data_IF_229983975133
#
_entry.id   IF_229983975133
#
_cell.length_a   1.000
_cell.length_b   1.000
_cell.length_c   1.000
_cell.angle_alpha   90.00
_cell.angle_beta   90.00
_cell.angle_gamma   90.00
#
_symmetry.space_group_name_H-M   'P 1'
#
loop_
_entity.id
_entity.type
_entity.pdbx_description
1 polymer ?
#
# COMPACT_ATOMS: atom_id res chain seq x y z
N UNK A 1 58.84 60.07 -22.21
CA UNK A 1 59.24 59.04 -22.53
C UNK A 1 58.49 58.00 -20.71
N UNK A 2 58.16 56.99 -21.51
CA UNK A 2 57.66 55.33 -20.36
C UNK A 2 56.73 55.98 -19.34
N UNK A 3 55.51 55.86 -19.65
CA UNK A 3 54.53 55.13 -18.76
C UNK A 3 54.93 53.64 -18.24
N UNK A 4 55.47 53.24 -16.74
CA UNK A 4 55.07 51.47 -16.56
C UNK A 4 53.97 51.57 -16.12
N UNK A 5 53.15 50.34 -16.46
CA UNK A 5 52.04 49.89 -15.80
C UNK A 5 52.53 48.85 -15.36
N UNK A 6 52.28 48.63 -14.03
CA UNK A 6 52.02 47.56 -12.89
C UNK A 6 50.70 46.94 -13.10
N UNK A 7 50.77 45.66 -13.54
CA UNK A 7 49.82 44.64 -13.66
C UNK A 7 49.28 44.05 -12.45
N UNK A 8 47.99 44.70 -12.02
CA UNK A 8 47.46 44.30 -10.37
C UNK A 8 47.12 42.72 -10.71
N UNK A 9 47.52 41.57 -10.72
CA UNK A 9 46.70 40.26 -10.08
C UNK A 9 46.00 40.90 -9.29
N UNK A 10 44.78 40.62 -9.66
CA UNK A 10 43.62 40.38 -8.75
C UNK A 10 43.67 38.56 -8.52
N UNK A 11 44.27 38.06 -7.47
CA UNK A 11 43.81 36.33 -7.39
C UNK A 11 42.17 36.61 -6.72
N UNK A 12 41.36 36.15 -7.48
CA UNK A 12 40.13 35.84 -7.34
C UNK A 12 40.18 34.57 -7.01
N UNK A 13 40.21 34.23 -5.50
CA UNK A 13 40.04 33.46 -4.78
C UNK A 13 38.68 32.59 -4.89
N UNK A 14 38.38 31.36 -5.12
CA UNK A 14 37.55 30.75 -5.26
C UNK A 14 37.52 29.68 -4.35
N UNK A 15 36.30 30.42 -3.48
CA UNK A 15 35.59 29.59 -2.05
C UNK A 15 34.91 28.36 -2.74
N UNK A 16 35.15 27.12 -3.04
CA UNK A 16 34.75 25.81 -3.08
C UNK A 16 34.00 25.72 -1.80
N UNK A 17 32.71 26.09 -1.28
CA UNK A 17 31.82 25.76 -0.84
C UNK A 17 31.65 23.67 -1.05
N UNK A 18 32.40 22.85 -0.08
CA UNK A 18 32.02 21.74 -0.13
C UNK A 18 30.55 21.36 0.34
N UNK A 19 29.99 21.27 -1.09
CA UNK A 19 28.65 20.67 -0.76
C UNK A 19 28.31 18.86 -0.04
N UNK A 20 28.02 18.74 0.64
CA UNK A 20 27.62 17.58 1.26
C UNK A 20 26.77 16.93 0.13
N UNK A 21 26.93 16.09 -0.57
CA UNK A 21 26.06 15.27 -1.11
C UNK A 21 25.93 14.00 -0.05
N UNK A 22 25.04 14.19 0.43
CA UNK A 22 24.27 12.91 1.22
C UNK A 22 23.84 11.75 0.27
N UNK A 23 24.28 10.90 0.25
CA UNK A 23 23.82 9.41 -0.16
C UNK A 23 22.65 9.31 -0.96
N UNK A 24 21.88 10.29 -2.57
CA UNK A 24 20.96 10.00 -3.16
C UNK A 24 20.04 8.81 -2.61
N UNK A 25 18.75 8.94 -2.04
CA UNK A 25 18.31 8.01 -1.98
C UNK A 25 17.74 7.43 -3.57
N UNK A 26 17.93 5.87 -4.52
CA UNK A 26 18.14 5.85 -5.58
C UNK A 26 16.33 5.66 -5.96
N UNK A 27 15.27 5.41 -4.82
CA UNK A 27 13.82 5.40 -4.95
C UNK A 27 13.42 6.58 -4.02
N UNK A 28 11.85 6.54 -4.68
CA UNK A 28 11.06 7.18 -3.87
C UNK A 28 10.79 7.34 -1.91
N UNK A 29 10.71 7.99 -1.59
CA UNK A 29 10.72 7.74 -0.20
C UNK A 29 10.36 8.89 0.41
N UNK A 30 9.55 9.20 2.09
CA UNK A 30 9.30 10.08 3.32
C UNK A 30 9.29 9.71 4.55
N UNK A 31 10.02 10.49 4.85
CA UNK A 31 9.87 10.63 6.39
C UNK A 31 9.07 12.29 7.18
N UNK A 32 8.67 11.77 8.07
CA UNK A 32 7.55 12.42 8.28
C UNK A 32 7.07 12.01 10.25
N UNK A 33 7.12 13.06 10.32
CA UNK A 33 6.46 13.37 12.09
C UNK A 33 4.66 13.16 12.20
N UNK A 34 4.40 12.13 12.82
CA UNK A 34 3.12 11.45 12.71
C UNK A 34 2.33 13.01 12.80
N UNK A 35 2.05 13.58 14.38
CA UNK A 35 1.47 14.33 14.88
C UNK A 35 1.26 15.58 14.09
N UNK A 36 2.21 15.79 13.61
CA UNK A 36 1.71 17.56 12.92
C UNK A 36 2.22 17.16 11.67
N UNK A 37 2.43 16.26 10.96
CA UNK A 37 3.14 15.82 9.30
C UNK A 37 4.16 16.40 8.97
N UNK A 38 5.21 17.30 10.02
CA UNK A 38 6.38 17.64 9.12
C UNK A 38 7.50 16.70 8.71
N UNK A 39 7.95 17.60 7.28
CA UNK A 39 8.68 16.19 6.79
C UNK A 39 9.98 16.60 7.34
N UNK A 40 10.99 15.65 7.83
CA UNK A 40 12.42 15.41 7.71
C UNK A 40 12.86 14.96 6.94
N UNK A 41 12.76 14.52 5.62
CA UNK A 41 13.38 13.96 4.93
C UNK A 41 12.67 13.33 3.63
N UNK A 42 12.63 13.84 2.39
CA UNK A 42 11.97 12.99 1.09
C UNK A 42 12.84 13.26 0.02
N UNK A 43 12.82 12.24 -0.90
CA UNK A 43 13.17 12.10 -1.91
C UNK A 43 11.91 11.32 -3.83
N UNK A 44 12.08 12.42 -4.49
CA UNK A 44 10.70 11.63 -5.42
C UNK A 44 9.43 11.87 -5.20
N UNK A 45 9.45 12.51 -3.74
CA UNK A 45 8.02 12.19 -2.93
C UNK A 45 6.60 11.88 -4.04
N UNK A 46 6.46 12.75 -4.97
CA UNK A 46 5.47 12.75 -6.00
C UNK A 46 5.59 11.94 -7.14
N UNK A 47 6.72 10.69 -7.41
CA UNK A 47 6.98 9.96 -8.40
C UNK A 47 5.70 9.27 -8.05
N UNK A 48 5.71 8.67 -9.51
CA UNK A 48 4.03 7.70 -9.43
C UNK A 48 4.83 6.22 -9.27
N UNK A 49 3.93 5.51 -8.20
CA UNK A 49 4.69 4.06 -8.10
C UNK A 49 3.70 3.12 -8.15
N UNK A 50 3.71 1.55 -8.23
CA UNK A 50 3.12 0.67 -7.98
C UNK A 50 3.08 0.54 -6.82
N UNK A 51 1.32 0.22 -6.14
CA UNK A 51 1.51 0.15 -4.59
C UNK A 51 1.82 -1.08 -4.06
N UNK A 52 1.59 -1.98 -4.95
CA UNK A 52 1.57 -3.27 -4.37
C UNK A 52 0.48 -3.36 -3.21
N UNK A 53 0.58 -4.49 -2.24
CA UNK A 53 -0.35 -4.65 -0.95
C UNK A 53 -0.16 -3.02 -0.14
N UNK A 54 0.73 -2.34 -0.49
CA UNK A 54 0.12 -1.05 0.44
C UNK A 54 -1.19 -0.51 0.11
N UNK A 55 -1.81 -0.75 -0.80
CA UNK A 55 -3.16 -0.39 -1.13
C UNK A 55 -3.97 -1.02 0.08
N UNK A 56 -3.58 -2.04 0.72
CA UNK A 56 -4.72 -2.66 1.78
C UNK A 56 -5.17 -1.69 2.74
N UNK A 57 -3.86 -0.69 2.92
CA UNK A 57 -4.11 0.16 3.96
C UNK A 57 -5.06 1.26 3.38
N UNK A 58 -5.68 1.92 2.37
CA UNK A 58 -6.86 2.31 1.83
C UNK A 58 -7.74 1.64 1.92
N UNK A 59 -8.20 0.37 1.70
CA UNK A 59 -8.55 -0.99 2.19
C UNK A 59 -9.25 -1.08 3.52
N UNK A 60 -8.51 -0.68 4.29
CA UNK A 60 -8.74 -1.18 5.66
C UNK A 60 -9.54 0.82 6.05
N UNK A 61 -8.51 1.37 5.32
CA UNK A 61 -8.98 2.85 5.52
C UNK A 61 -10.60 2.93 5.54
N UNK A 62 -11.36 2.84 3.97
CA UNK A 62 -12.53 2.79 3.57
C UNK A 62 -13.42 1.90 4.23
N UNK A 63 -12.77 0.34 4.70
CA UNK A 63 -13.57 -0.15 6.05
C UNK A 63 -13.97 0.54 7.34
N UNK A 64 -12.72 1.21 7.67
CA UNK A 64 -12.76 2.19 9.12
C UNK A 64 -14.22 2.76 8.79
N UNK A 65 -14.16 3.85 7.79
CA UNK A 65 -14.99 5.21 7.27
C UNK A 65 -16.20 3.97 7.18
N UNK A 66 -16.63 2.72 6.75
CA UNK A 66 -17.91 2.12 6.33
C UNK A 66 -18.13 1.89 8.15
N UNK A 67 -17.23 1.41 8.73
CA UNK A 67 -17.44 0.95 10.33
C UNK A 67 -18.00 2.23 11.37
N UNK A 68 -17.30 3.19 10.63
CA UNK A 68 -17.49 4.82 11.60
C UNK A 68 -19.30 5.17 11.16
N UNK A 69 -19.78 5.00 9.66
CA UNK A 69 -21.15 5.39 9.48
C UNK A 69 -21.45 4.26 9.30
N UNK A 70 -21.82 3.06 10.69
CA UNK A 70 -22.21 2.17 10.84
C UNK A 70 -23.18 1.24 9.57
N UNK A 71 -22.02 1.48 8.31
CA UNK A 71 -22.51 0.16 7.10
C UNK A 71 -22.51 -1.58 7.63
N UNK A 72 -21.09 -1.58 8.29
CA UNK A 72 -20.41 -2.26 8.70
C UNK A 72 -20.32 -2.60 10.28
N UNK A 73 -19.89 -3.21 11.08
CA UNK A 73 -19.69 -4.10 12.34
C UNK A 73 -18.41 -4.98 12.34
N UNK A 74 -17.56 -4.95 13.34
CA UNK A 74 -16.28 -5.82 13.65
C UNK A 74 -16.66 -7.16 13.55
N UNK A 75 -18.04 -7.42 13.85
CA UNK A 75 -18.58 -8.85 14.24
C UNK A 75 -18.91 -9.00 13.10
N UNK A 76 -19.42 -8.17 11.91
CA UNK A 76 -20.03 -8.60 10.48
C UNK A 76 -19.87 -9.89 9.86
N UNK A 77 -20.44 -10.47 9.10
CA UNK A 77 -19.97 -11.58 8.11
C UNK A 77 -19.31 -11.38 6.72
N UNK A 78 -17.94 -11.56 6.59
CA UNK A 78 -17.49 -11.22 5.62
C UNK A 78 -17.65 -12.24 4.66
N UNK A 79 -17.90 -12.62 3.90
CA UNK A 79 -18.04 -13.95 2.50
C UNK A 79 -17.35 -13.94 1.37
N UNK A 80 -16.09 -14.99 1.59
CA UNK A 80 -15.34 -15.43 0.33
C UNK A 80 -15.62 -15.70 -0.86
N UNK A 81 -16.01 -15.33 -1.57
CA UNK A 81 -17.02 -15.33 -3.20
C UNK A 81 -15.45 -15.58 -3.80
N UNK A 82 -16.29 -16.39 -4.76
CA UNK A 82 -15.56 -17.06 -5.48
C UNK A 82 -14.28 -16.22 -6.37
N UNK A 83 -14.26 -15.17 -7.21
CA UNK A 83 -13.62 -14.14 -7.48
C UNK A 83 -12.15 -13.68 -5.91
N UNK A 84 -12.83 -13.77 -4.63
CA UNK A 84 -11.64 -13.58 -3.87
C UNK A 84 -10.77 -14.77 -3.17
N UNK A 85 -11.23 -15.67 -3.80
CA UNK A 85 -10.78 -16.82 -3.35
C UNK A 85 -9.36 -17.42 -4.64
N UNK A 86 -9.92 -17.30 -6.03
CA UNK A 86 -9.18 -17.19 -7.06
C UNK A 86 -7.87 -16.37 -7.09
N UNK A 87 -7.91 -15.38 -6.20
CA UNK A 87 -6.93 -14.15 -6.12
C UNK A 87 -5.55 -15.17 -5.82
N UNK A 88 -4.53 -14.69 -6.38
CA UNK A 88 -2.85 -15.12 -6.12
C UNK A 88 -2.51 -14.93 -5.06
N UNK A 89 -1.81 -15.90 -4.88
CA UNK A 89 -1.21 -15.36 -3.13
C UNK A 89 -0.03 -14.11 -2.93
N UNK A 90 0.03 -13.63 -1.98
CA UNK A 90 -0.27 -13.99 -0.37
C UNK A 90 -1.84 -14.18 -0.03
N UNK A 91 -2.15 -15.09 0.22
CA UNK A 91 -3.82 -15.65 0.53
C UNK A 91 -3.83 -16.37 1.56
N UNK A 92 -4.61 -16.66 2.32
CA UNK A 92 -5.09 -17.34 3.22
C UNK A 92 -5.98 -18.64 2.89
N UNK A 93 -5.96 -18.93 1.42
CA UNK A 93 -6.69 -19.93 0.96
C UNK A 93 -8.06 -20.92 1.47
N UNK A 94 -9.08 -19.97 1.66
CA UNK A 94 -10.60 -20.23 2.15
C UNK A 94 -11.37 -20.33 0.98
N UNK A 95 -12.24 -21.71 1.17
CA UNK A 95 -13.37 -21.95 0.20
C UNK A 95 -14.42 -20.87 0.09
N UNK A 96 -14.65 -20.74 -1.33
CA UNK A 96 -15.69 -19.78 -1.93
C UNK A 96 -16.62 -20.38 -0.77
N UNK A 97 -17.67 -19.80 -0.09
CA UNK A 97 -19.05 -19.65 0.74
C UNK A 97 -18.23 -19.81 2.39
N UNK A 98 -17.18 -19.84 2.52
CA UNK A 98 -16.48 -19.53 3.80
C UNK A 98 -17.08 -18.22 4.50
N UNK A 99 -17.24 -18.11 5.67
CA UNK A 99 -17.60 -16.55 6.24
C UNK A 99 -16.40 -16.24 7.56
N UNK A 100 -16.08 -15.28 7.83
CA UNK A 100 -15.17 -14.65 8.23
C UNK A 100 -15.91 -13.75 9.21
N UNK A 101 -15.44 -13.42 10.06
CA UNK A 101 -15.51 -11.98 11.04
C UNK A 101 -14.89 -10.88 10.37
N UNK A 102 -15.46 -9.95 10.22
CA UNK A 102 -14.71 -8.58 10.07
C UNK A 102 -13.25 -8.64 10.40
N UNK A 103 -13.61 -8.37 11.71
CA UNK A 103 -12.13 -7.90 13.05
C UNK A 103 -10.69 -9.36 12.19
N UNK A 104 -11.14 -10.47 11.78
CA UNK A 104 -10.07 -11.71 11.57
C UNK A 104 -10.04 -11.34 10.49
N UNK A 105 -10.65 -10.55 9.25
CA UNK A 105 -10.29 -10.25 7.79
C UNK A 105 -9.56 -9.06 7.87
N UNK A 106 -9.14 -7.85 8.59
CA UNK A 106 -8.74 -6.98 8.46
C UNK A 106 -7.33 -7.44 9.18
N UNK A 107 -7.52 -8.47 10.48
CA UNK A 107 -5.87 -9.00 10.47
C UNK A 107 -5.16 -9.55 9.92
N UNK A 108 -6.03 -10.19 9.18
CA UNK A 108 -5.36 -11.54 8.43
C UNK A 108 -4.87 -10.25 6.84
N UNK A 109 -5.72 -9.66 6.44
CA UNK A 109 -5.08 -8.53 5.61
C UNK A 109 -3.99 -7.46 5.88
N UNK A 110 -4.02 -7.25 7.13
CA UNK A 110 -2.74 -5.89 7.31
C UNK A 110 -1.79 -7.14 8.10
N UNK A 111 -2.06 -8.19 8.33
CA UNK A 111 -0.90 -9.03 9.36
C UNK A 111 -0.12 -9.84 7.95
N UNK A 112 -0.68 -10.88 7.22
CA UNK A 112 -0.36 -11.88 6.05
C UNK A 112 -0.23 -10.75 4.85
N UNK A 113 -0.93 -9.53 4.66
CA UNK A 113 -1.28 -9.49 3.59
C UNK A 113 -2.08 -10.07 2.13
N UNK A 114 -2.98 -10.78 2.92
CA UNK A 114 -3.94 -11.54 2.22
C UNK A 114 -4.88 -10.87 1.16
N UNK A 115 -4.65 -11.38 0.02
CA UNK A 115 -4.83 -11.13 -1.57
C UNK A 115 -6.63 -11.08 -1.43
N UNK A 116 -6.78 -12.50 -1.01
CA UNK A 116 -8.07 -13.30 -1.17
C UNK A 116 -8.53 -12.58 -0.09
N UNK A 117 -8.62 -12.54 1.03
CA UNK A 117 -9.50 -11.41 2.49
C UNK A 117 -9.69 -9.90 1.75
N UNK A 118 -8.47 -9.17 1.06
CA UNK A 118 -8.73 -8.13 0.61
C UNK A 118 -9.92 -7.97 -0.37
N UNK A 119 -9.79 -8.52 -1.70
CA UNK A 119 -10.85 -8.80 -2.26
C UNK A 119 -12.40 -9.22 -1.74
N UNK A 120 -12.35 -10.05 -0.30
CA UNK A 120 -13.46 -10.48 -0.19
C UNK A 120 -14.51 -9.20 0.94
N UNK A 121 -13.26 -8.78 1.36
CA UNK A 121 -13.14 -7.36 2.27
C UNK A 121 -14.09 -6.27 1.27
N UNK A 122 -13.43 -6.20 0.16
CA UNK A 122 -14.21 -5.20 -1.11
C UNK A 122 -15.24 -5.73 -1.41
N UNK A 123 -15.76 -6.34 -1.75
CA UNK A 123 -16.87 -7.34 -2.64
C UNK A 123 -17.89 -7.33 -1.44
N UNK A 124 -17.68 -7.15 -0.22
CA UNK A 124 -18.68 -7.42 0.72
C UNK A 124 -18.91 -6.35 1.17
N UNK A 125 -18.30 -5.12 1.15
CA UNK A 125 -18.43 -3.80 1.45
C UNK A 125 -19.00 -2.74 0.54
N UNK A 126 -18.34 -3.09 -0.67
CA UNK A 126 -18.26 -2.31 -1.91
C UNK A 126 -19.37 -3.12 -2.68
N UNK A 127 -20.21 -3.95 -2.20
CA UNK A 127 -20.72 -4.49 -3.37
C UNK A 127 -20.59 -5.18 -4.37
N UNK A 128 -19.05 -4.79 -4.94
CA UNK A 128 -18.44 -5.25 -6.18
C UNK A 128 -17.23 -4.18 -5.71
N UNK A 129 -15.79 -5.45 -6.83
CA UNK A 129 -14.70 -4.61 -6.78
C UNK A 129 -14.72 -3.29 -7.23
N UNK A 130 -15.27 -3.02 -8.13
CA UNK A 130 -15.50 -1.64 -8.82
C UNK A 130 -16.16 -0.65 -8.14
N UNK A 131 -16.94 -0.90 -6.87
CA UNK A 131 -18.08 -0.55 -6.48
C UNK A 131 -16.87 0.12 -5.48
N UNK A 132 -16.27 -0.91 -5.27
CA UNK A 132 -15.44 -0.46 -3.97
C UNK A 132 -14.24 0.62 -4.08
N UNK A 133 -13.55 -0.10 -5.42
CA UNK A 133 -12.22 0.76 -6.33
C UNK A 133 -13.13 2.17 -6.43
N UNK A 134 -14.35 2.83 -6.44
CA UNK A 134 -15.25 4.31 -6.06
C UNK A 134 -14.60 4.51 -5.09
N UNK A 135 -14.96 4.20 -4.19
CA UNK A 135 -15.03 4.45 -2.39
C UNK A 135 -13.24 4.82 -2.47
N UNK A 136 -12.69 3.68 -2.51
CA UNK A 136 -11.30 4.09 -2.36
C UNK A 136 -10.33 5.04 -3.24
N UNK A 137 -10.69 5.23 -4.56
CA UNK A 137 -10.45 6.93 -5.13
C UNK A 137 -11.37 7.87 -4.91
N UNK A 138 -12.45 7.88 -4.17
CA UNK A 138 -13.66 9.02 -3.49
C UNK A 138 -12.72 9.42 -2.46
N UNK A 139 -12.13 8.34 -1.58
CA UNK A 139 -11.71 9.09 -0.03
C UNK A 139 -9.93 9.06 -0.35
N UNK A 140 -9.44 8.52 -1.66
CA UNK A 140 -8.06 9.35 -2.32
C UNK A 140 -8.24 10.93 -2.22
N UNK A 141 -9.38 11.24 -3.45
CA UNK A 141 -9.55 12.21 -3.43
C UNK A 141 -9.79 13.60 -2.55
N UNK A 142 -10.79 13.29 -1.50
CA UNK A 142 -10.75 13.14 -0.18
C UNK A 142 -9.86 14.08 0.65
N UNK A 143 -8.94 12.91 1.01
CA UNK A 143 -7.44 13.09 1.36
C UNK A 143 -6.63 14.37 0.78
N UNK A 144 -6.27 14.37 -0.24
CA UNK A 144 -5.76 15.12 -1.27
C UNK A 144 -4.90 14.17 -2.15
N UNK A 145 -4.44 13.05 -2.29
CA UNK A 145 -3.74 11.96 -2.82
C UNK A 145 -3.84 12.26 -4.55
N UNK A 146 -3.67 13.26 -4.60
CA UNK A 146 -3.08 13.74 -6.19
C UNK A 146 -2.44 12.87 -7.17
N UNK A 147 -1.53 11.95 -6.74
CA UNK A 147 -0.92 10.86 -7.33
C UNK A 147 -1.56 9.66 -6.85
N UNK A 148 -2.48 9.29 -7.07
CA UNK A 148 -3.40 7.80 -6.53
C UNK A 148 -4.13 7.71 -7.44
N UNK A 149 -4.34 6.34 -7.95
CA UNK A 149 -5.36 5.80 -8.32
C UNK A 149 -5.49 4.43 -8.05
N UNK A 150 -6.81 3.98 -7.72
CA UNK A 150 -7.14 2.19 -7.05
C UNK A 150 -7.70 1.88 -8.29
N UNK A 151 -7.65 0.28 -8.39
CA UNK A 151 -8.83 -0.42 -9.09
C UNK A 151 -8.73 -1.60 -8.36
N UNK A 152 -8.13 -2.31 -7.71
CA UNK A 152 -8.60 -3.25 -6.84
C UNK A 152 -8.09 -2.93 -5.21
N UNK A 153 -8.91 -4.08 -3.98
CA UNK A 153 -8.69 -3.87 -2.74
C UNK A 153 -7.15 -4.52 -2.50
N UNK A 154 -6.71 -5.18 -3.12
CA UNK A 154 -5.59 -5.61 -2.99
C UNK A 154 -4.20 -5.73 -2.91
N UNK A 155 -4.06 -4.40 -4.20
CA UNK A 155 -2.70 -3.71 -4.35
C UNK A 155 -2.44 -4.78 -5.86
N UNK A 156 -2.71 -5.86 -6.51
CA UNK A 156 -2.28 -7.07 -7.20
C UNK A 156 -1.99 -5.63 -8.06
N UNK A 157 -1.33 -5.99 -9.47
CA UNK A 157 -0.65 -5.24 -10.57
C UNK A 157 -1.72 -5.20 -11.34
N UNK A 158 -2.27 -3.48 -11.79
CA UNK A 158 -2.65 -2.72 -12.79
C UNK A 158 -1.47 -1.75 -13.32
N UNK A 159 -1.87 -1.48 -14.67
CA UNK A 159 -0.83 -0.08 -15.07
C UNK A 159 -1.84 1.32 -14.49
N UNK A 160 -3.01 0.92 -14.52
CA UNK A 160 -3.62 1.84 -13.92
C UNK A 160 -3.70 2.32 -12.87
N UNK A 161 -3.17 1.38 -11.35
CA UNK A 161 -3.34 1.06 -10.16
C UNK A 161 -1.57 2.15 -10.15
N UNK A 162 -1.82 3.41 -9.20
CA UNK A 162 -0.52 4.04 -8.68
C UNK A 162 -0.51 4.78 -7.69
N UNK A 163 0.32 5.07 -6.70
CA UNK A 163 0.75 5.58 -5.74
C UNK A 163 1.81 6.54 -5.34
N UNK A 164 2.04 7.83 -4.54
CA UNK A 164 3.45 8.15 -4.27
C UNK A 164 3.88 7.92 -2.88
N UNK A 165 4.91 8.34 -2.31
CA UNK A 165 4.95 8.13 -1.19
C UNK A 165 4.75 9.25 -0.43
N UNK A 166 4.49 10.46 -0.81
CA UNK A 166 3.59 11.93 -0.39
C UNK A 166 2.08 10.94 0.06
N UNK A 167 1.49 10.58 -0.77
CA UNK A 167 0.13 10.58 -0.85
C UNK A 167 -0.27 9.07 0.08
N UNK A 168 0.93 8.37 0.14
CA UNK A 168 1.11 7.54 1.21
C UNK A 168 0.84 7.87 2.66
N UNK A 169 2.21 8.41 2.75
CA UNK A 169 1.69 9.16 3.97
C UNK A 169 0.99 10.07 4.53
N UNK A 170 0.16 10.62 3.62
CA UNK A 170 -1.21 11.14 4.22
C UNK A 170 -2.54 10.53 4.53
N UNK A 171 -2.07 8.86 3.80
CA UNK A 171 -3.32 7.57 4.03
C UNK A 171 -2.67 7.61 5.71
N UNK A 172 -1.83 7.44 5.72
CA UNK A 172 -1.10 7.07 7.11
C UNK A 172 -1.36 8.04 8.10
N UNK A 173 -1.60 9.07 7.85
CA UNK A 173 -2.21 10.18 8.78
C UNK A 173 -3.40 10.25 8.84
N UNK A 174 -4.48 9.80 8.15
CA UNK A 174 -6.07 9.50 8.07
C UNK A 174 -5.98 8.48 8.84
N UNK A 175 -5.35 7.14 8.85
CA UNK A 175 -5.56 6.45 9.33
C UNK A 175 -5.53 6.34 11.03
N UNK A 176 -3.98 6.85 11.11
CA UNK A 176 -3.80 7.32 12.57
C UNK A 176 -4.60 8.23 13.40
N UNK A 177 -4.68 9.17 12.29
CA UNK A 177 -5.51 10.45 13.27
C UNK A 177 -7.35 9.96 13.62
N UNK A 178 -7.70 9.96 12.30
CA UNK A 178 -9.13 9.70 12.60
C UNK A 178 -9.57 8.30 13.16
N UNK A 179 -8.65 7.16 13.26
CA UNK A 179 -8.97 5.95 13.43
C UNK A 179 -8.03 5.39 14.37
N UNK A 180 -7.62 5.80 15.36
CA UNK A 180 -6.33 5.74 16.66
C UNK A 180 -6.95 4.52 17.04
N UNK A 181 -8.43 3.76 17.27
CA UNK A 181 -8.87 2.80 18.32
C UNK A 181 -8.29 1.43 17.43
N UNK A 182 -7.73 1.80 16.20
CA UNK A 182 -7.10 0.17 15.04
C UNK A 182 -5.94 0.33 15.49
N UNK A 183 -4.61 1.16 15.63
CA UNK A 183 -3.65 1.21 15.93
C UNK A 183 -2.66 0.19 16.35
N UNK A 184 -3.68 -1.07 17.55
CA UNK A 184 -2.81 -2.09 17.96
C UNK A 184 -2.84 -3.18 16.66
N UNK A 185 -3.20 -3.13 15.69
CA UNK A 185 -3.68 -4.48 14.63
C UNK A 185 -2.41 -3.83 13.76
N UNK A 186 -1.10 -2.69 13.43
CA UNK A 186 -0.72 -2.44 13.14
C UNK A 186 1.18 -3.30 13.32
N UNK A 187 0.58 -3.27 14.94
CA UNK A 187 1.60 -3.97 16.03
C UNK A 187 1.69 -5.56 16.22
N UNK A 188 0.92 -6.13 15.52
CA UNK A 188 0.43 -7.59 15.27
C UNK A 188 1.88 -8.00 14.99
N UNK A 189 2.19 -9.36 15.67
CA UNK A 189 3.49 -9.84 15.63
C UNK A 189 3.25 -11.15 14.62
N UNK A 190 2.24 -11.62 14.90
CA UNK A 190 1.98 -13.05 14.17
C UNK A 190 0.18 -13.23 14.55
N UNK A 191 0.18 -14.33 13.49
CA UNK A 191 -1.19 -14.60 13.59
C UNK A 191 -1.50 -16.40 13.83
N UNK A 192 -2.18 -17.04 14.74
CA UNK A 192 -2.70 -18.57 14.43
C UNK A 192 -4.25 -19.00 13.84
N UNK A 193 -3.81 -19.69 12.95
CA UNK A 193 -5.01 -19.99 12.27
C UNK A 193 -5.02 -21.95 12.34
N UNK A 194 -5.96 -21.95 13.62
CA UNK A 194 -6.09 -23.27 13.92
C UNK A 194 -4.85 -23.49 14.60
N UNK A 195 -3.57 -24.71 14.16
CA UNK A 195 -2.46 -24.58 14.18
C UNK A 195 -1.34 -24.24 13.96
N UNK A 196 -1.70 -23.37 12.49
CA UNK A 196 -0.53 -22.43 11.65
C UNK A 196 0.01 -21.50 12.25
N UNK A 197 1.34 -21.23 12.45
CA UNK A 197 1.51 -20.11 13.06
C UNK A 197 1.92 -19.54 11.89
N UNK A 198 1.85 -17.71 11.46
CA UNK A 198 1.76 -16.84 10.15
C UNK A 198 2.69 -15.60 10.85
N UNK A 199 3.87 -15.73 10.32
CA UNK A 199 4.32 -14.61 11.40
C UNK A 199 4.16 -13.02 10.43
N UNK A 200 4.56 -11.84 10.88
CA UNK A 200 4.36 -10.08 10.04
C UNK A 200 4.98 -10.58 9.16
N UNK A 201 5.03 -9.80 7.94
CA UNK A 201 5.72 -9.29 6.87
C UNK A 201 6.66 -8.48 7.26
N UNK A 202 6.06 -7.45 8.17
CA UNK A 202 6.68 -5.90 8.61
C UNK A 202 8.00 -6.72 9.53
N UNK A 203 9.22 -6.96 8.98
CA UNK A 203 10.19 -7.14 10.09
C UNK A 203 10.99 -5.93 11.11
N UNK A 204 10.09 -5.11 11.22
CA UNK A 204 10.47 -3.87 12.29
C UNK A 204 9.94 -4.36 13.27
N UNK A 205 8.55 -4.92 12.91
CA UNK A 205 7.50 -5.69 14.82
C UNK A 205 8.39 -6.47 15.12
N UNK A 206 8.83 -5.81 16.36
CA UNK A 206 9.31 -6.90 18.10
C UNK A 206 10.94 -6.59 17.57
N UNK A 207 11.35 -5.88 16.42
CA UNK A 207 12.58 -6.02 16.23
C UNK A 207 13.15 -4.66 16.19
N UNK A 208 12.59 -3.61 16.35
CA UNK A 208 13.04 -2.18 15.96
C UNK A 208 12.72 -0.92 16.78
N UNK A 209 13.53 -0.50 17.40
CA UNK A 209 12.58 -0.16 19.12
C UNK A 209 11.56 0.95 18.70
N UNK A 210 10.16 0.49 19.30
CA UNK A 210 9.43 1.63 19.09
C UNK A 210 8.36 1.50 17.90
N UNK A 211 8.74 0.39 17.04
CA UNK A 211 8.13 -0.20 15.78
C UNK A 211 6.81 -0.30 16.20
N UNK A 212 5.75 0.63 15.64
CA UNK A 212 4.68 0.37 16.05
C UNK A 212 2.97 -0.36 14.39
N UNK A 213 3.97 -0.16 13.61
CA UNK A 213 3.73 -0.57 12.18
C UNK A 213 4.38 -0.24 10.95
N UNK A 214 3.91 -0.16 9.56
CA UNK A 214 2.42 -0.23 9.15
C UNK A 214 2.37 -1.68 8.28
N UNK A 215 2.80 -1.52 7.17
CA UNK A 215 2.33 -2.48 5.85
C UNK A 215 3.70 -2.31 5.18
N UNK A 216 3.92 -3.62 4.72
CA UNK A 216 4.92 -4.15 3.81
C UNK A 216 3.60 -4.06 2.48
N UNK A 217 5.03 -4.42 0.76
CA UNK A 217 4.17 -4.83 -0.19
C UNK A 217 4.94 -4.92 -1.50
N UNK A 218 4.94 -5.68 -2.17
CA UNK A 218 5.87 -6.20 -3.17
C UNK A 218 4.67 -6.77 -4.58
N UNK A 219 4.94 -6.30 -5.89
CA UNK A 219 4.97 -6.95 -7.14
C UNK A 219 6.11 -6.75 -7.79
N UNK A 220 6.47 -7.50 -8.79
CA UNK A 220 7.39 -7.47 -9.80
C UNK A 220 7.77 -6.23 -10.26
N UNK A 221 6.60 -5.62 -10.38
CA UNK A 221 7.09 -3.90 -10.93
C UNK A 221 7.45 -3.23 -10.27
N UNK A 222 6.91 -3.06 -8.92
CA UNK A 222 7.01 -2.32 -7.81
C UNK A 222 8.17 -2.21 -7.04
N UNK A 223 9.20 -3.71 -7.10
CA UNK A 223 9.87 -4.07 -6.07
C UNK A 223 9.09 -3.94 -5.15
N UNK A 224 10.36 -4.19 -3.59
CA UNK A 224 9.65 -4.22 -2.25
C UNK A 224 9.62 -3.05 -1.58
N UNK A 225 8.28 -2.84 -1.35
CA UNK A 225 7.69 -1.37 -0.61
C UNK A 225 7.60 -1.77 0.73
N UNK A 226 7.29 -0.70 1.50
CA UNK A 226 7.37 -0.72 2.70
C UNK A 226 6.75 0.71 3.60
N UNK A 227 6.06 0.68 4.19
CA UNK A 227 5.69 1.82 5.19
C UNK A 227 5.93 1.52 6.88
N UNK A 228 6.78 1.92 7.33
CA UNK A 228 7.25 1.71 8.84
C UNK A 228 6.74 2.85 9.55
N UNK A 229 6.41 2.19 10.93
CA UNK A 229 6.36 3.57 11.95
C UNK A 229 6.75 3.26 13.02
N UNK A 230 7.52 4.05 13.96
CA UNK A 230 7.80 3.64 15.45
C UNK A 230 7.80 4.98 15.97
N UNK A 231 7.22 4.55 17.44
CA UNK A 231 7.09 5.35 18.60
C UNK A 231 8.30 5.45 19.38
N UNK A 232 9.15 6.84 19.62
CA UNK A 232 10.14 7.27 20.90
C UNK A 232 9.56 8.07 22.00
N UNK A 233 10.11 8.13 22.89
CA UNK A 233 9.44 8.92 23.95
C UNK A 233 8.34 10.24 23.69
N UNK A 234 7.45 9.48 23.41
CA UNK A 234 6.22 9.85 22.89
C UNK A 234 5.97 10.43 21.51
N UNK A 235 6.90 10.55 20.86
CA UNK A 235 7.19 10.85 19.08
C UNK A 235 6.82 9.92 18.24
N UNK A 236 5.74 10.04 17.28
CA UNK A 236 5.86 8.97 16.15
C UNK A 236 6.60 9.16 15.16
N UNK A 237 7.39 8.88 14.48
CA UNK A 237 7.65 8.60 12.91
C UNK A 237 7.55 7.97 12.06
N UNK A 238 7.22 8.24 10.78
CA UNK A 238 6.61 7.68 10.37
C UNK A 238 7.78 7.36 8.78
N UNK A 239 8.17 6.18 8.44
CA UNK A 239 9.17 6.20 6.96
C UNK A 239 7.92 5.70 5.66
N UNK A 240 7.76 6.31 4.98
CA UNK A 240 7.77 5.68 3.44
C UNK A 240 8.66 5.06 2.41
N UNK A 241 8.78 4.36 1.90
CA UNK A 241 10.06 3.43 1.40
C UNK A 241 9.39 2.47 0.00
N UNK A 242 9.84 3.07 -1.24
CA UNK A 242 9.40 2.11 -1.97
C UNK A 242 10.67 1.72 -3.07
N UNK A 243 10.29 0.24 -3.95
CA UNK A 243 11.38 0.12 -4.89
C UNK A 243 12.96 -0.53 -4.65
N UNK A 244 12.60 -0.94 -3.25
CA UNK A 244 13.52 -1.81 -2.76
C UNK A 244 13.86 -3.18 -3.16
N UNK A 245 15.33 -3.82 -3.42
CA UNK A 245 15.79 -4.97 -4.41
C UNK A 245 15.19 -6.47 -3.59
N UNK A 246 14.59 -6.06 -2.04
CA UNK A 246 13.93 -7.69 -0.79
C UNK A 246 13.79 -7.12 -0.13
N UNK A 247 12.95 -8.60 0.87
CA UNK A 247 12.26 -8.43 2.27
C UNK A 247 13.21 -7.37 3.05
N UNK A 248 14.70 -8.06 3.15
CA UNK A 248 15.48 -7.38 4.16
C UNK A 248 16.00 -6.18 3.86
N UNK A 249 16.48 -5.46 2.34
CA UNK A 249 16.77 -4.29 2.45
C UNK A 249 15.73 -2.96 2.25
N UNK A 250 14.57 -3.56 2.05
CA UNK A 250 13.13 -2.28 2.25
C UNK A 250 13.27 -2.45 3.98
N UNK A 251 13.96 -3.14 4.69
CA UNK A 251 13.38 -3.10 6.30
C UNK A 251 14.64 -2.60 6.88
N UNK A 252 15.98 -2.31 6.34
CA UNK A 252 16.88 -1.91 6.69
C UNK A 252 16.78 -0.61 6.08
N UNK A 253 16.46 -0.07 4.95
CA UNK A 253 16.27 1.54 4.61
C UNK A 253 15.33 2.34 4.97
N UNK A 254 14.31 1.27 5.67
CA UNK A 254 13.21 1.89 6.51
C UNK A 254 13.44 2.22 7.55
N UNK A 255 14.02 1.15 8.45
CA UNK A 255 14.97 1.16 9.66
C UNK A 255 16.24 2.51 9.99
N UNK A 256 17.22 2.56 9.27
CA UNK A 256 17.88 4.16 8.97
C UNK A 256 17.57 5.01 8.75
N UNK A 257 15.91 5.34 7.95
CA UNK A 257 15.51 6.51 7.86
C UNK A 257 14.68 6.95 9.34
N UNK A 258 14.19 6.07 9.78
CA UNK A 258 13.92 6.52 11.05
C UNK A 258 14.72 6.77 11.81
N UNK A 259 15.81 6.02 12.40
CA UNK A 259 16.70 6.29 13.04
C UNK A 259 17.35 7.64 12.78
N UNK A 260 17.38 8.13 11.39
CA UNK A 260 18.06 9.67 10.70
C UNK A 260 16.71 10.17 11.36
N UNK A 261 15.40 10.45 11.06
CA UNK A 261 14.31 11.22 11.69
C UNK A 261 14.82 11.13 13.05
N UNK A 262 14.49 10.48 14.08
CA UNK A 262 14.66 10.50 15.60
C UNK A 262 16.08 11.30 15.88
N UNK A 263 17.22 11.06 15.21
CA UNK A 263 18.20 11.89 15.53
C UNK A 263 18.72 13.09 14.52
N UNK A 264 17.34 13.94 13.63
CA UNK A 264 17.41 14.92 13.34
C UNK A 264 16.64 15.64 14.12
N UNK A 265 17.15 17.22 14.46
CA UNK A 265 16.58 18.15 14.98
C UNK A 265 15.32 18.78 13.72
N UNK A 266 14.30 19.34 15.00
CA UNK A 266 13.19 19.85 14.24
C UNK A 266 13.41 21.19 13.39
N UNK A 267 13.48 20.77 11.84
CA UNK A 267 14.40 21.77 10.87
C UNK A 267 13.54 22.51 9.97
N UNK A 268 12.53 21.90 9.49
CA UNK A 268 11.29 21.83 8.42
C UNK A 268 9.86 22.37 9.00
N UNK A 269 8.86 22.99 8.80
CA UNK A 269 8.19 23.53 8.75
C UNK A 269 6.98 23.26 7.70
N UNK A 270 7.92 22.66 6.66
CA UNK A 270 6.50 21.96 5.57
C UNK A 270 6.03 20.63 5.98
N UNK A 271 4.82 20.64 5.82
CA UNK A 271 3.66 19.12 6.17
C UNK A 271 3.82 18.27 4.97
N UNK A 272 3.27 17.14 5.19
CA UNK A 272 3.34 15.68 3.82
C UNK A 272 2.34 16.70 3.20
N UNK A 273 1.00 17.81 3.69
CA UNK A 273 0.12 18.09 2.93
C UNK A 273 0.34 19.48 2.01
N UNK A 274 1.50 19.93 2.43
CA UNK A 274 1.53 21.28 2.03
C UNK A 274 3.02 21.34 1.25
N UNK A 275 3.46 20.30 1.22
CA UNK A 275 4.69 19.93 -0.37
C UNK A 275 4.10 20.33 -1.43
N UNK A 276 5.05 21.14 -1.60
CA UNK A 276 4.53 21.62 -3.43
C UNK A 276 5.06 20.50 -4.25
N UNK A 277 4.26 20.59 -5.44
CA UNK A 277 4.40 19.33 -6.27
C UNK A 277 5.93 19.62 -6.94
N UNK A 278 7.03 18.09 -7.56
CA UNK A 278 7.92 18.84 -8.00
C UNK A 278 8.63 17.21 -8.14
N UNK A 279 9.46 17.48 -9.67
CA UNK A 279 9.81 16.63 -10.53
C UNK A 279 8.84 15.44 -11.36
N UNK A 280 9.32 14.09 -11.85
CA UNK A 280 8.53 13.68 -12.51
C UNK A 280 7.17 12.99 -11.60
N UNK A 281 6.30 13.31 -11.83
CA UNK A 281 4.73 13.13 -11.37
C UNK A 281 4.04 12.42 -12.22
N UNK A 282 3.96 11.69 -13.61
CA UNK A 282 3.13 11.25 -14.40
C UNK A 282 4.05 9.90 -14.73
N UNK A 283 5.14 9.97 -14.88
CA UNK A 283 5.69 8.15 -15.46
C UNK A 283 5.84 7.34 -13.93
N UNK A 284 5.56 5.81 -13.97
CA UNK A 284 5.83 5.09 -13.21
C UNK A 284 6.83 4.16 -13.12
N UNK A 285 7.99 3.80 -12.24
CA UNK A 285 9.18 2.84 -12.81
C UNK A 285 8.24 1.39 -12.96
N UNK A 286 8.95 0.55 -13.57
CA UNK A 286 8.57 -0.74 -14.10
C UNK A 286 9.96 -1.45 -13.51
N UNK A 287 9.91 -2.38 -12.42
CA UNK A 287 11.13 -2.70 -11.65
C UNK A 287 11.13 -4.65 -12.32
N UNK A 288 10.12 -4.68 -12.80
CA UNK A 288 9.73 -6.47 -13.27
C UNK A 288 11.24 -6.92 -14.17
N UNK A 289 11.70 -6.34 -14.65
CA UNK A 289 12.80 -6.93 -15.64
C UNK A 289 13.98 -7.21 -14.83
N UNK A 290 14.16 -6.05 -13.71
CA UNK A 290 15.69 -6.37 -12.94
C UNK A 290 15.18 -7.11 -11.65
N UNK A 291 13.96 -7.60 -11.51
CA UNK A 291 13.26 -8.24 -10.04
C UNK A 291 13.29 -9.82 -10.42
N UNK A 292 11.90 -9.94 -11.60
CA UNK A 292 11.35 -11.33 -11.42
C UNK A 292 11.88 -11.85 -12.55
N UNK A 293 12.39 -11.11 -13.83
CA UNK A 293 13.14 -12.03 -14.84
C UNK A 293 14.82 -12.67 -14.63
N UNK A 294 15.53 -12.41 -13.48
CA UNK A 294 16.40 -12.35 -13.11
C UNK A 294 16.85 -13.48 -11.70
N UNK A 295 15.63 -13.54 -11.08
CA UNK A 295 15.68 -13.67 -9.74
C UNK A 295 14.69 -15.43 -9.43
N UNK A 296 15.21 -15.90 -8.39
CA UNK A 296 14.21 -17.67 -8.50
C UNK A 296 13.18 -17.35 -7.56
N UNK A 297 12.15 -17.83 -8.10
CA UNK A 297 10.87 -18.17 -7.34
C UNK A 297 10.46 -17.52 -5.71
N UNK A 298 11.54 -18.31 -5.33
CA UNK A 298 11.85 -18.10 -3.43
C UNK A 298 11.84 -16.67 -3.41
N UNK A 299 13.36 -16.23 -3.76
CA UNK A 299 13.20 -14.89 -3.61
C UNK A 299 12.22 -13.77 -4.15
N UNK A 300 11.21 -13.95 -4.79
CA UNK A 300 9.90 -13.42 -5.42
C UNK A 300 9.10 -13.22 -4.18
N UNK A 301 9.34 -13.36 -3.33
CA UNK A 301 8.46 -13.75 -2.15
C UNK A 301 8.71 -12.51 -0.73
N UNK A 302 7.02 -11.95 0.02
CA UNK A 302 7.81 -11.34 0.57
C UNK A 302 7.55 -11.79 2.07
N UNK A 303 7.46 -12.99 2.46
CA UNK A 303 7.79 -13.36 3.48
C UNK A 303 9.90 -13.86 3.12
N UNK A 304 10.09 -12.83 4.34
CA UNK A 304 11.98 -12.95 4.55
C UNK A 304 12.51 -14.72 4.78
N UNK A 305 13.36 -15.00 4.02
CA UNK A 305 13.67 -16.15 4.28
C UNK A 305 14.81 -16.16 5.19
N UNK A 306 14.76 -17.30 6.73
CA UNK A 306 15.33 -17.24 7.68
C UNK A 306 17.17 -16.90 6.84
N UNK A 307 17.71 -15.54 7.49
CA UNK A 307 18.69 -15.47 7.24
C UNK A 307 19.85 -16.42 8.03
N UNK A 308 20.55 -17.12 7.68
CA UNK A 308 21.41 -18.42 8.08
C UNK A 308 22.66 -17.45 8.85
N UNK A 309 23.32 -18.14 9.81
CA UNK A 309 24.08 -17.66 11.25
C UNK A 309 25.35 -16.69 10.36
N UNK A 310 25.42 -16.50 9.14
CA UNK A 310 26.70 -16.22 8.70
C UNK A 310 26.76 -14.70 8.20
N UNK A 311 25.46 -14.39 7.83
CA UNK A 311 24.72 -13.37 6.97
C UNK A 311 25.19 -11.83 8.36
N UNK A 312 25.63 -10.29 7.78
CA UNK A 312 25.88 -9.46 8.01
C UNK A 312 24.38 -9.30 9.49
N UNK A 313 24.73 -8.79 10.55
CA UNK A 313 23.52 -8.15 11.11
C UNK A 313 22.99 -7.06 11.02
N UNK A 314 22.08 -6.52 10.72
CA UNK A 314 21.82 -5.47 10.59
C UNK A 314 22.17 -4.84 11.91
N UNK A 315 22.43 -3.54 11.28
CA UNK A 315 22.49 -2.53 12.54
C UNK A 315 21.24 -1.77 13.03
N UNK A 316 20.52 -1.88 12.78
CA UNK A 316 18.89 -1.51 12.91
C UNK A 316 18.55 -2.54 13.79
N UNK A 317 18.11 -3.28 13.17
CA UNK A 317 17.47 -4.40 13.92
C UNK A 317 18.05 -5.52 14.82
N UNK A 318 17.35 -5.77 15.48
CA UNK A 318 17.63 -6.37 16.84
C UNK A 318 16.85 -8.05 16.54
N UNK A 319 17.48 -9.07 17.53
CA UNK A 319 17.04 -10.28 17.26
C UNK A 319 16.04 -10.31 17.87
N UNK A 320 14.67 -10.62 17.64
CA UNK A 320 13.88 -11.36 18.84
C UNK A 320 14.06 -11.60 20.09
N UNK A 321 13.76 -11.09 21.20
CA UNK A 321 14.11 -11.56 22.45
C UNK A 321 13.39 -12.62 22.94
N UNK A 322 11.80 -12.57 22.33
CA UNK A 322 10.72 -13.47 22.68
C UNK A 322 9.91 -14.05 21.78
N UNK A 323 9.49 -14.94 22.17
CA UNK A 323 8.13 -15.57 21.04
C UNK A 323 7.20 -14.99 20.89
N UNK A 324 6.91 -14.36 19.55
CA UNK A 324 6.11 -13.92 19.05
C UNK A 324 4.58 -13.93 19.48
N UNK A 325 3.81 -12.86 19.72
CA UNK A 325 2.44 -13.11 20.48
C UNK A 325 1.54 -13.29 19.25
N UNK A 326 0.97 -14.73 18.80
CA UNK A 326 0.00 -14.76 17.99
C UNK A 326 -1.27 -15.00 18.56
N UNK A 327 -2.20 -13.84 16.94
CA UNK A 327 -3.46 -13.62 17.55
C UNK A 327 -4.21 -14.30 16.87
N UNK A 328 -5.14 -15.08 17.35
CA UNK A 328 -5.86 -16.40 16.71
C UNK A 328 -6.76 -15.67 15.74
N UNK A 329 -6.53 -15.85 14.53
CA UNK A 329 -7.58 -15.35 13.64
C UNK A 329 -8.25 -17.07 13.02
N UNK A 330 -9.75 -16.90 12.17
CA UNK A 330 -10.05 -18.13 11.35
C UNK A 330 -11.94 -17.25 10.82
N UNK A 331 -12.41 -18.53 10.18
CA UNK A 331 -13.84 -18.78 10.31
C UNK A 331 -14.94 -18.80 11.19
N UNK A 332 -15.94 -18.51 10.92
CA UNK A 332 -16.98 -18.58 11.37
C UNK A 332 -17.21 -17.34 12.97
N UNK A 333 -18.01 -17.36 13.66
CA UNK A 333 -17.84 -16.28 14.77
C UNK A 333 -18.43 -14.94 14.67
N UNK A 334 -19.12 -14.87 13.28
CA UNK A 334 -19.68 -13.60 12.82
C UNK A 334 -21.55 -13.61 13.49
N UNK A 335 -21.51 -12.70 14.16
CA UNK A 335 -22.65 -12.50 14.90
C UNK A 335 -23.33 -10.92 14.50
N UNK A 336 -22.55 -10.08 13.68
CA UNK A 336 -22.80 -8.61 13.13
C UNK A 336 -23.96 -8.88 12.18
N UNK A 337 -24.36 -7.51 12.11
CA UNK A 337 -25.27 -7.17 11.02
C UNK A 337 -24.45 -7.43 9.51
N UNK A 338 -25.04 -7.89 8.61
CA UNK A 338 -24.45 -8.29 7.08
C UNK A 338 -24.23 -6.48 6.97
N UNK A 339 -23.04 -6.66 6.11
CA UNK A 339 -22.65 -5.50 5.43
C UNK A 339 -23.77 -4.77 4.45
N UNK A 340 -24.08 -3.25 4.70
CA UNK A 340 -25.32 -2.23 4.07
C UNK A 340 -25.34 -3.15 1.88
N UNK A 341 -23.82 -3.45 1.93
CA UNK A 341 -23.97 -3.42 0.26
C UNK A 341 -24.35 -4.81 -0.09
N UNK A 342 -24.89 -5.60 0.93
CA UNK A 342 -25.02 -6.77 0.54
C UNK A 342 -26.37 -7.22 0.69
N UNK A 343 -27.37 -5.85 1.02
CA UNK A 343 -28.60 -5.97 1.41
C UNK A 343 -29.79 -5.10 0.08
N UNK A 344 -30.82 -5.36 -0.36
CA UNK A 344 -31.12 -4.65 -1.16
C UNK A 344 -32.08 -3.68 -0.02
N UNK A 345 -32.78 -2.91 -0.91
CA UNK A 345 -33.59 -1.41 -0.50
C UNK A 345 -34.31 -1.74 1.04
N UNK A 346 -34.89 -3.02 0.69
CA UNK A 346 -35.74 -3.28 1.71
C UNK A 346 -35.16 -4.53 2.85
N UNK A 347 -33.55 -4.40 2.99
CA UNK A 347 -32.81 -4.64 4.04
C UNK A 347 -32.81 -6.66 3.78
N UNK A 348 -33.33 -6.87 2.60
CA UNK A 348 -33.16 -8.64 2.41
C UNK A 348 -31.79 -8.37 1.58
N UNK A 349 -31.50 -9.85 1.72
CA UNK A 349 -30.20 -10.10 1.28
C UNK A 349 -30.31 -10.16 -0.51
N UNK A 350 -29.57 -9.67 -1.08
CA UNK A 350 -29.23 -10.34 -2.64
C UNK A 350 -28.89 -12.26 -2.29
N UNK A 351 -30.07 -12.36 -2.82
CA UNK A 351 -29.54 -13.75 -3.20
C UNK A 351 -28.76 -14.06 -4.50
N UNK A 352 -28.30 -15.14 -4.17
CA UNK A 352 -26.96 -15.46 -5.09
C UNK A 352 -27.42 -15.67 -6.70
N UNK A 353 -28.50 -14.90 -6.90
CA UNK A 353 -28.70 -15.07 -8.46
C UNK A 353 -27.59 -14.57 -9.13
N UNK A 354 -26.86 -15.46 -10.00
CA UNK A 354 -26.23 -15.00 -10.90
C UNK A 354 -26.98 -13.64 -11.79
N UNK A 355 -26.60 -12.28 -11.76
CA UNK A 355 -27.28 -11.40 -12.63
C UNK A 355 -26.48 -12.07 -13.86
N UNK A 356 -28.40 -12.44 -15.00
CA UNK A 356 -27.72 -12.51 -16.01
C UNK A 356 -27.08 -11.81 -17.51
N UNK A 357 -25.50 -12.18 -17.81
CA UNK A 357 -25.22 -11.20 -18.63
C UNK A 357 -25.91 -10.88 -19.89
N UNK A 358 -26.40 -9.71 -20.63
CA UNK A 358 -27.10 -10.35 -21.78
C UNK A 358 -26.17 -11.07 -22.59
N UNK A 359 -26.61 -11.92 -23.54
CA UNK A 359 -25.94 -12.83 -24.64
C UNK A 359 -25.80 -11.80 -25.80
N UNK A 360 -24.24 -11.82 -26.20
CA UNK A 360 -24.04 -10.61 -27.71
C UNK A 360 -24.77 -11.60 -29.01
N UNK A 361 -25.04 -12.42 -28.88
CA UNK A 361 -25.96 -13.16 -30.39
C UNK A 361 -27.27 -12.96 -30.13
N UNK A 362 -28.08 -12.60 -29.15
CA UNK A 362 -29.13 -11.79 -29.08
C UNK A 362 -30.39 -9.74 -28.60
N UNK A 363 -30.53 -9.69 -29.49
CA UNK A 363 -31.16 -8.07 -29.55
C UNK A 363 -31.18 -8.24 -27.18
N UNK A 364 -30.61 -6.80 -27.24
CA UNK A 364 -31.47 -5.89 -26.22
C UNK A 364 -32.32 -6.01 -25.60
N UNK A 365 -32.82 -6.55 -24.30
CA UNK A 365 -33.96 -6.64 -23.93
C UNK A 365 -34.24 -5.09 -23.78
N UNK A 366 -35.70 -4.93 -23.80
CA UNK A 366 -36.33 -3.49 -23.80
C UNK A 366 -36.26 -3.06 -22.07
N UNK A 367 -35.91 -1.77 -21.88
CA UNK A 367 -35.47 -1.76 -20.24
C UNK A 367 -33.90 -1.95 -19.93
N UNK A 368 -33.15 -2.66 -20.71
CA UNK A 368 -31.60 -2.73 -20.21
C UNK A 368 -30.79 -1.22 -20.66
N UNK A 369 -31.06 -0.61 -19.91
CA UNK A 369 -30.45 0.83 -20.05
C UNK A 369 -29.05 0.65 -20.17
N UNK A 370 -28.10 1.15 -20.81
CA UNK A 370 -26.72 1.06 -21.22
C UNK A 370 -26.45 1.66 -19.51
N UNK A 371 -25.09 0.88 -19.40
CA UNK A 371 -24.24 1.13 -18.14
C UNK A 371 -23.58 1.51 -19.00
N UNK A 372 -22.99 2.99 -19.43
CA UNK A 372 -22.00 3.71 -20.14
C UNK A 372 -20.55 3.09 -19.44
N UNK A 373 -20.04 2.03 -20.03
CA UNK A 373 -18.78 2.41 -19.52
C UNK A 373 -18.07 3.38 -20.87
N UNK A 374 -17.43 4.58 -20.23
CA UNK A 374 -16.53 4.93 -21.56
C UNK A 374 -15.95 4.86 -22.25
N UNK A 375 -16.63 4.84 -23.62
CA UNK A 375 -15.62 4.14 -24.82
C UNK A 375 -14.75 5.71 -25.20
N UNK A 376 -12.97 4.71 -25.13
CA UNK A 376 -12.37 5.85 -25.56
C UNK A 376 -12.21 5.47 -27.41
N UNK A 377 -12.48 7.03 -28.07
CA UNK A 377 -12.58 6.73 -29.42
C UNK A 377 -11.58 6.89 -29.84
N UNK A 378 -11.04 5.89 -31.04
CA UNK A 378 -10.22 5.39 -31.81
C UNK A 378 -10.86 5.15 -33.28
N UNK A 379 -10.31 6.13 -33.63
CA UNK A 379 -10.94 6.41 -35.07
C UNK A 379 -10.10 5.67 -36.14
N UNK A 380 -11.26 4.92 -36.83
CA UNK A 380 -10.65 3.83 -37.87
C UNK A 380 -9.87 5.07 -39.38
N UNK A 381 -8.96 4.35 -39.50
CA UNK A 381 -8.78 4.85 -41.23
C UNK A 381 -8.39 3.18 -41.91
N UNK A 382 -9.58 2.72 -42.89
CA UNK A 382 -8.83 3.01 -44.22
C UNK A 382 -8.18 0.99 -44.51
N UNK A 383 -9.62 0.50 -44.84
CA UNK A 383 -9.44 0.00 -46.07
C UNK A 383 -8.52 -1.43 -46.03
N UNK A 384 -9.07 -3.12 -46.63
CA UNK A 384 -10.30 -3.58 -46.86
C UNK A 384 -9.76 -5.23 -47.34
N UNK A 385 -11.08 -5.68 -47.21
CA UNK A 385 -10.87 -7.51 -46.49
C UNK A 385 -9.99 -8.17 -47.83
N UNK A 386 -9.69 -9.28 -47.89
CA UNK A 386 -9.65 -10.03 -48.61
C UNK A 386 -10.06 -11.48 -47.71
N UNK A 387 -10.73 -11.83 -48.83
CA UNK A 387 -11.50 -13.34 -49.04
C UNK A 387 -10.81 -14.51 -48.41
N UNK A 388 -11.43 -15.51 -48.33
CA UNK A 388 -11.63 -16.93 -48.12
C UNK A 388 -10.97 -17.46 -49.67
N UNK A 389 -9.87 -18.20 -49.20
CA UNK A 389 -9.80 -19.64 -49.70
C UNK A 389 -8.91 -19.87 -49.03
#
# INVERSE_FOLDING_TARGET
MRYRHFPRLLLAGAVALPVLAGPALANPAIVFDLENGRILQHQEAFKRWYPASLTKLMTAYVTFRAIAAGEVQLDSPIKVTKRSAGEPPSKMGFKPGSIMRLDNALKMMLVKSANDVAMAVGENIGGSQAAFAERMNTEARRLGMTGSHFVNPNGLFSPDQYTTARDLGLLVMAIRMEFPQYAPWFSIEGLAVGKKQIPNYNLLIGRYPGADGMKTGFVCPSGFNMIGSATRDGRTLVAVVLGERSPITRAETTARLLDQGFAAPESSWTTVAALPAYGDTTSVNDLRDELCKKKPAKEQSEAAVPVGDKAPKSPYQEKLDHVPTWVAVGLGGATGPKPKAMLDASGREYADVPLPTWRPDQPQPPGAEPIVIGSATATQDGQPAKALN
#
